data_IF_544818660531
#
_entry.id   IF_544818660531
#
_cell.length_a   1.000
_cell.length_b   1.000
_cell.length_c   1.000
_cell.angle_alpha   90.00
_cell.angle_beta   90.00
_cell.angle_gamma   90.00
#
_symmetry.space_group_name_H-M   'P 1'
#
loop_
_entity.id
_entity.type
_entity.pdbx_description
1 polymer ?
#
# COMPACT_ATOMS: atom_id res chain seq x y z
N UNK A 1 -57.97 9.13 -56.26
CA UNK A 1 -58.46 10.41 -56.03
C UNK A 1 -58.57 10.55 -54.97
N UNK A 2 -58.19 11.42 -54.17
CA UNK A 2 -58.22 12.16 -52.79
C UNK A 2 -59.61 11.33 -51.28
N UNK A 3 -59.74 11.10 -50.48
CA UNK A 3 -59.09 12.24 -49.16
C UNK A 3 -58.97 11.12 -47.81
N UNK A 4 -58.06 11.33 -46.83
CA UNK A 4 -58.25 12.62 -45.86
C UNK A 4 -57.22 12.92 -45.04
N UNK A 5 -56.73 13.85 -44.88
CA UNK A 5 -55.14 13.92 -43.25
C UNK A 5 -56.29 14.03 -42.18
N UNK A 6 -55.80 13.39 -41.07
CA UNK A 6 -55.79 13.70 -39.48
C UNK A 6 -54.66 14.00 -39.07
N UNK A 7 -54.30 15.06 -38.30
CA UNK A 7 -53.10 14.91 -37.40
C UNK A 7 -53.40 14.68 -35.95
N UNK A 8 -52.34 14.38 -34.87
CA UNK A 8 -52.41 15.06 -33.83
C UNK A 8 -50.52 14.65 -33.44
N UNK A 9 -50.31 15.56 -32.75
CA UNK A 9 -49.41 15.64 -32.04
C UNK A 9 -48.85 15.09 -30.97
N UNK A 10 -48.11 14.41 -30.77
CA UNK A 10 -47.31 13.93 -29.35
C UNK A 10 -46.14 13.32 -29.27
N UNK A 11 -44.99 14.32 -29.16
CA UNK A 11 -44.58 14.44 -27.65
C UNK A 11 -44.26 13.65 -26.83
N UNK A 12 -42.91 13.46 -26.99
CA UNK A 12 -41.53 13.31 -26.09
C UNK A 12 -41.84 12.06 -24.72
N UNK A 13 -40.39 11.25 -25.17
CA UNK A 13 -40.00 10.76 -24.30
C UNK A 13 -38.63 10.28 -24.40
N UNK A 14 -37.96 11.61 -23.97
CA UNK A 14 -36.00 11.19 -23.83
C UNK A 14 -36.16 10.09 -22.58
N UNK A 15 -35.76 9.15 -23.46
CA UNK A 15 -35.34 8.14 -22.41
C UNK A 15 -33.69 8.38 -21.80
N UNK A 16 -34.07 9.21 -20.81
CA UNK A 16 -32.69 9.99 -19.65
C UNK A 16 -31.84 8.53 -19.17
N UNK A 17 -30.70 8.57 -19.39
CA UNK A 17 -29.44 8.06 -19.08
C UNK A 17 -29.46 7.53 -17.75
N UNK A 18 -29.68 6.31 -17.31
CA UNK A 18 -28.91 6.55 -16.04
C UNK A 18 -27.73 5.64 -15.98
N UNK A 19 -26.85 6.79 -16.03
CA UNK A 19 -25.08 5.83 -15.81
C UNK A 19 -25.21 5.20 -14.67
N UNK A 20 -25.02 4.03 -14.27
CA UNK A 20 -24.42 3.25 -13.44
C UNK A 20 -23.23 3.91 -12.99
N UNK A 21 -23.25 4.96 -12.15
CA UNK A 21 -21.64 5.06 -11.31
C UNK A 21 -21.49 3.99 -10.61
N UNK A 22 -20.98 2.61 -10.70
CA UNK A 22 -20.39 2.27 -10.64
C UNK A 22 -19.01 2.95 -9.80
N UNK A 23 -19.37 3.28 -8.73
CA UNK A 23 -18.06 3.58 -7.53
C UNK A 23 -17.47 2.55 -7.57
N UNK A 24 -16.42 2.05 -8.14
CA UNK A 24 -15.43 1.23 -8.30
C UNK A 24 -14.95 2.03 -7.13
N UNK A 25 -15.17 2.20 -5.90
CA UNK A 25 -14.20 2.48 -4.56
C UNK A 25 -12.89 1.65 -5.17
N UNK A 26 -12.02 2.18 -5.02
CA UNK A 26 -9.90 1.73 -5.20
C UNK A 26 -10.69 0.66 -3.84
N UNK A 27 -10.33 -0.51 -3.89
CA UNK A 27 -10.21 -1.43 -2.56
C UNK A 27 -9.64 -0.94 -1.79
N UNK A 28 -9.51 -0.47 -0.65
CA UNK A 28 -9.15 0.10 0.85
C UNK A 28 -8.26 -1.11 0.68
N UNK A 29 -6.95 -1.02 0.16
CA UNK A 29 -5.93 -2.61 0.85
C UNK A 29 -5.50 -2.00 1.69
N UNK A 30 -6.34 -2.15 2.76
CA UNK A 30 -5.64 -2.57 4.05
C UNK A 30 -4.68 -4.19 4.18
N UNK A 31 -4.33 -3.80 2.63
CA UNK A 31 -2.79 -4.84 3.19
C UNK A 31 -2.22 -4.46 3.89
N UNK A 32 -2.80 -4.94 5.41
CA UNK A 32 -2.47 -4.23 6.68
C UNK A 32 -1.02 -4.44 6.71
N UNK A 33 -0.12 -4.41 6.49
CA UNK A 33 1.24 -4.44 7.01
C UNK A 33 1.38 -4.09 8.25
N UNK A 34 1.43 -5.12 9.72
CA UNK A 34 1.52 -4.43 10.92
C UNK A 34 2.30 -3.33 11.10
N UNK A 35 1.57 -2.55 12.03
CA UNK A 35 2.57 -1.48 12.04
C UNK A 35 3.67 -1.18 14.11
N UNK A 36 4.80 -1.13 14.20
CA UNK A 36 4.99 -0.67 15.40
C UNK A 36 5.44 0.78 15.49
N UNK A 37 4.70 1.63 16.13
CA UNK A 37 4.25 3.15 16.01
C UNK A 37 4.46 3.79 14.59
N UNK A 38 5.67 4.64 13.81
CA UNK A 38 5.42 4.81 12.71
C UNK A 38 6.04 3.98 11.44
N UNK A 39 6.11 2.93 11.69
CA UNK A 39 6.92 1.88 11.04
C UNK A 39 5.96 0.99 10.73
N UNK A 40 5.16 0.42 9.59
CA UNK A 40 4.47 -0.49 9.31
C UNK A 40 5.38 -1.55 8.14
N UNK A 41 5.27 -2.45 8.23
CA UNK A 41 5.94 -3.50 7.11
C UNK A 41 5.41 -4.71 6.90
N UNK A 42 5.48 -4.73 5.49
CA UNK A 42 4.37 -5.66 4.35
C UNK A 42 5.46 -6.13 3.78
N UNK A 43 5.55 -7.73 3.88
CA UNK A 43 6.35 -8.55 3.21
C UNK A 43 5.97 -9.58 1.94
N UNK A 44 5.90 -9.01 0.92
CA UNK A 44 5.76 -10.13 -0.21
C UNK A 44 6.52 -11.43 -0.57
N UNK A 45 5.84 -12.58 -0.63
CA UNK A 45 6.30 -13.80 0.41
C UNK A 45 5.63 -15.07 -0.60
N UNK A 46 5.97 -15.91 -1.00
CA UNK A 46 5.46 -17.36 -1.17
C UNK A 46 6.23 -18.33 -0.52
N UNK A 47 6.27 -18.95 0.48
CA UNK A 47 6.78 -19.77 1.57
C UNK A 47 7.91 -19.06 2.06
N UNK A 48 9.11 -19.64 1.64
CA UNK A 48 10.60 -19.67 2.01
C UNK A 48 11.27 -18.16 1.02
N UNK A 49 10.57 -18.23 -0.10
CA UNK A 49 10.85 -17.01 -1.05
C UNK A 49 10.03 -15.66 -0.62
N UNK A 50 11.01 -14.65 -0.55
CA UNK A 50 10.68 -13.02 -0.79
C UNK A 50 11.11 -12.77 -1.85
N UNK A 51 9.87 -12.10 -2.46
CA UNK A 51 10.19 -11.18 -3.59
C UNK A 51 10.46 -9.68 -2.91
N UNK A 52 9.94 -9.37 -1.94
CA UNK A 52 10.21 -7.91 -1.82
C UNK A 52 9.55 -7.84 -0.31
N UNK A 53 10.23 -6.91 0.61
CA UNK A 53 9.33 -5.93 1.33
C UNK A 53 9.71 -4.37 1.52
N UNK A 54 7.96 -4.09 1.98
CA UNK A 54 7.53 -2.76 1.42
C UNK A 54 7.35 -2.34 3.19
N UNK A 55 8.23 -0.48 3.58
CA UNK A 55 7.80 -0.14 4.83
C UNK A 55 7.17 1.05 4.31
N UNK A 56 6.02 1.23 5.07
CA UNK A 56 5.09 2.68 5.13
C UNK A 56 4.90 3.35 6.76
N UNK A 57 4.56 4.68 6.32
CA UNK A 57 4.25 5.31 7.46
C UNK A 57 2.66 4.93 7.24
N UNK A 58 2.18 5.05 8.43
CA UNK A 58 0.73 4.81 9.16
C UNK A 58 0.21 5.86 8.62
N UNK A 59 -1.42 6.02 8.73
CA UNK A 59 -2.64 7.07 8.60
C UNK A 59 -1.58 8.27 9.19
N UNK A 60 -1.72 9.35 9.11
CA UNK A 60 -1.56 10.64 9.47
C UNK A 60 -0.22 10.50 10.20
N UNK A 61 0.78 9.61 9.75
CA UNK A 61 2.11 10.00 9.88
C UNK A 61 2.78 11.79 9.23
N UNK A 62 3.59 12.12 9.90
CA UNK A 62 4.50 12.91 9.26
C UNK A 62 5.51 13.81 10.09
N UNK A 63 6.96 12.88 9.73
CA UNK A 63 8.35 12.93 10.30
C UNK A 63 9.50 13.33 9.10
N UNK A 64 10.53 14.36 9.07
CA UNK A 64 11.46 13.89 8.77
C UNK A 64 12.57 13.08 9.23
N UNK A 65 13.15 12.26 8.39
CA UNK A 65 14.07 10.95 8.55
C UNK A 65 14.28 9.93 7.78
N UNK A 66 13.94 8.60 8.11
CA UNK A 66 14.80 7.61 6.89
C UNK A 66 13.84 5.79 7.68
N UNK A 67 14.04 5.26 6.61
CA UNK A 67 13.63 3.98 7.28
C UNK A 67 15.07 3.22 7.01
N UNK A 68 14.70 1.95 7.54
CA UNK A 68 15.78 1.00 7.25
C UNK A 68 14.90 -0.28 7.69
N UNK A 69 15.26 -1.56 6.56
CA UNK A 69 14.96 -2.84 6.27
C UNK A 69 16.05 -3.33 5.80
N UNK A 70 16.04 -4.45 6.94
CA UNK A 70 17.22 -5.62 6.71
C UNK A 70 16.45 -6.81 7.54
N UNK A 71 17.66 -7.98 7.07
CA UNK A 71 17.30 -9.05 7.72
C UNK A 71 17.82 -10.17 6.36
N UNK A 72 18.08 -11.47 6.41
CA UNK A 72 17.96 -12.14 5.65
C UNK A 72 18.99 -12.11 4.85
N UNK A 73 19.89 -11.26 5.14
CA UNK A 73 21.08 -10.88 4.43
C UNK A 73 21.06 -9.83 3.31
N UNK A 74 19.86 -8.80 3.60
CA UNK A 74 19.57 -7.59 3.15
C UNK A 74 19.85 -6.63 4.21
N UNK A 75 20.40 -5.63 4.02
CA UNK A 75 20.51 -4.55 5.10
C UNK A 75 20.35 -2.93 3.86
N UNK A 76 19.11 -2.33 4.33
CA UNK A 76 19.15 -1.46 3.19
C UNK A 76 18.75 0.30 4.34
N UNK A 77 18.90 1.18 3.54
CA UNK A 77 18.25 2.50 4.25
C UNK A 77 17.74 3.16 3.21
N UNK A 78 17.00 3.95 2.90
CA UNK A 78 16.27 5.37 2.13
C UNK A 78 16.68 6.35 2.55
N UNK A 79 16.86 7.14 1.61
CA UNK A 79 16.78 8.44 1.83
C UNK A 79 16.27 9.43 2.71
N UNK A 80 16.90 9.90 3.42
CA UNK A 80 16.10 11.31 4.97
C UNK A 80 15.70 12.12 3.72
N UNK A 81 14.05 11.99 3.93
CA UNK A 81 13.15 12.93 3.66
C UNK A 81 12.07 13.04 4.79
N UNK A 82 10.98 13.88 4.27
CA UNK A 82 9.77 13.87 4.80
C UNK A 82 9.02 12.89 4.33
N UNK A 83 8.61 11.82 5.55
CA UNK A 83 7.68 11.12 5.04
C UNK A 83 6.48 11.41 5.55
N UNK A 84 5.40 10.76 4.84
CA UNK A 84 3.78 10.96 5.45
C UNK A 84 2.96 9.95 4.61
N UNK A 85 1.97 9.58 4.94
CA UNK A 85 1.00 8.79 4.25
C UNK A 85 1.00 8.46 2.73
N UNK A 86 0.77 7.32 2.83
CA UNK A 86 1.00 7.20 1.13
C UNK A 86 2.53 6.95 0.56
N UNK A 87 2.97 7.78 0.75
CA UNK A 87 4.64 7.20 1.07
C UNK A 87 5.46 5.73 1.09
N UNK A 88 5.94 5.21 0.62
CA UNK A 88 6.42 3.90 0.68
C UNK A 88 8.32 3.90 0.70
N UNK A 89 8.66 2.91 1.06
CA UNK A 89 10.15 2.43 0.74
C UNK A 89 10.19 1.00 0.70
N UNK A 90 10.70 0.78 -0.57
CA UNK A 90 10.55 -1.19 -0.96
C UNK A 90 11.98 -1.61 -1.53
N UNK A 91 12.36 -2.71 -0.83
CA UNK A 91 13.58 -3.34 -1.40
C UNK A 91 13.35 -4.78 -1.86
N UNK A 92 13.65 -4.73 -2.80
CA UNK A 92 13.59 -5.97 -3.20
C UNK A 92 14.71 -7.25 -2.59
N UNK A 93 14.21 -8.55 -2.29
CA UNK A 93 14.78 -9.66 -1.82
C UNK A 93 15.04 -10.35 -3.11
N UNK A 94 13.96 -10.96 -3.86
CA UNK A 94 14.11 -11.63 -5.40
C UNK A 94 14.88 -12.86 -4.41
N UNK A 95 14.54 -13.38 -3.76
CA UNK A 95 15.49 -14.72 -3.33
C UNK A 95 14.48 -15.78 -2.19
N UNK A 96 15.06 -16.91 -2.24
CA UNK A 96 14.81 -17.81 -0.81
C UNK A 96 15.64 -17.33 0.33
N UNK A 97 14.81 -17.48 1.15
CA UNK A 97 15.42 -17.26 2.83
C UNK A 97 15.58 -18.49 3.73
N UNK A 98 16.52 -18.48 4.26
CA UNK A 98 16.35 -19.54 5.74
C UNK A 98 15.04 -19.60 6.11
N UNK A 99 14.36 -20.99 6.63
CA UNK A 99 13.59 -21.06 7.62
C UNK A 99 13.89 -20.53 8.66
N UNK A 100 13.04 -19.47 9.65
CA UNK A 100 12.64 -18.72 10.55
C UNK A 100 13.37 -16.91 10.25
N UNK A 101 13.85 -16.75 9.36
CA UNK A 101 14.66 -15.60 8.93
C UNK A 101 14.08 -14.32 9.65
N UNK A 102 14.05 -13.26 9.95
CA UNK A 102 13.38 -12.23 10.47
C UNK A 102 13.73 -11.08 9.32
N UNK A 103 12.80 -10.25 8.97
CA UNK A 103 12.56 -9.35 8.15
C UNK A 103 12.27 -8.27 8.90
N UNK A 104 13.39 -7.09 9.17
CA UNK A 104 12.86 -6.21 10.15
C UNK A 104 12.39 -4.78 9.24
N UNK A 105 12.17 -4.24 9.97
CA UNK A 105 11.95 -2.53 9.60
C UNK A 105 12.51 -1.73 10.74
N UNK A 106 12.97 -0.68 10.81
CA UNK A 106 13.06 0.47 11.98
C UNK A 106 12.67 1.97 11.32
N UNK A 107 11.87 2.63 11.58
CA UNK A 107 11.97 4.33 11.39
C UNK A 107 12.73 4.88 12.20
N UNK A 108 13.40 5.87 11.56
CA UNK A 108 13.98 6.92 12.36
C UNK A 108 13.65 8.79 11.82
N UNK A 109 13.25 9.42 13.08
CA UNK A 109 13.07 10.63 12.92
C UNK A 109 14.50 11.21 12.86
N UNK A 110 14.50 12.62 12.48
CA UNK A 110 15.70 13.21 12.57
C UNK A 110 15.31 14.44 13.70
N UNK A 111 15.39 15.29 14.81
CA UNK A 111 15.13 15.71 15.72
C UNK A 111 16.17 16.85 15.78
N UNK A 112 16.24 18.37 15.64
CA UNK A 112 17.66 18.65 16.25
C UNK A 112 18.88 17.99 16.46
N UNK A 113 19.05 17.42 15.12
CA UNK A 113 19.98 17.00 14.61
C UNK A 113 20.57 15.40 15.61
N UNK A 114 19.27 15.03 16.32
CA UNK A 114 19.56 13.97 16.81
C UNK A 114 18.59 12.56 16.30
N UNK A 115 18.65 11.43 15.96
CA UNK A 115 18.18 10.44 15.73
C UNK A 115 17.18 9.45 16.54
N UNK A 116 15.63 9.76 16.61
CA UNK A 116 15.07 9.17 17.57
C UNK A 116 14.04 7.99 16.61
N UNK A 117 14.05 7.35 16.86
CA UNK A 117 13.16 5.84 17.15
C UNK A 117 12.15 6.03 17.16
N UNK A 118 11.07 5.56 15.78
CA UNK A 118 9.61 5.67 15.65
C UNK A 118 9.04 4.39 15.49
N UNK A 119 9.78 3.50 15.50
CA UNK A 119 9.42 1.82 15.79
C UNK A 119 10.18 0.83 15.07
N UNK A 120 9.83 -0.47 15.17
CA UNK A 120 10.37 -1.07 14.98
C UNK A 120 9.64 -2.00 14.67
N UNK A 121 8.87 -3.14 13.88
CA UNK A 121 8.30 -4.31 13.21
C UNK A 121 9.43 -5.21 12.44
N UNK A 122 9.16 -6.35 13.15
CA UNK A 122 9.72 -7.54 12.29
C UNK A 122 8.81 -8.73 11.88
N UNK A 123 8.79 -9.47 10.90
CA UNK A 123 8.28 -10.38 10.57
C UNK A 123 8.77 -11.83 10.27
N UNK A 124 8.56 -12.51 10.86
CA UNK A 124 9.57 -13.97 10.90
C UNK A 124 8.64 -14.69 9.09
N UNK A 125 9.80 -15.06 8.80
CA UNK A 125 9.90 -15.79 7.22
C UNK A 125 9.77 -17.36 7.83
N UNK A 126 8.86 -17.91 7.58
CA UNK A 126 8.54 -19.92 8.02
C UNK A 126 8.03 -20.42 6.98
N UNK A 127 8.66 -21.53 7.07
CA UNK A 127 8.29 -22.35 5.80
C UNK A 127 6.59 -22.60 5.64
N UNK A 128 5.44 -22.29 4.82
CA UNK A 128 4.04 -22.62 4.99
C UNK A 128 4.20 -24.83 5.25
N UNK A 129 3.69 -24.38 6.46
CA UNK A 129 3.12 -26.01 6.71
C UNK A 129 2.10 -26.36 5.74
N UNK A 130 2.38 -28.16 5.04
CA UNK A 130 1.37 -28.80 4.27
C UNK A 130 0.59 -29.22 5.33
#
# INVERSE_FOLDING_TARGET
MARTRWAVRTAVAAVGTLALCAAVAPPASADGGDCVGQTCLQVDRNGLYVARATVTPPPGAKFFGHYRLYGGGVDNKSASQHWHEGLRYTVAWGRGVPDHTKICAEGWEQVGGQLKPLGKKCVEIRKSGG
#
